data_IF_118710660585
#
_entry.id   IF_118710660585
#
_cell.length_a   1.000
_cell.length_b   1.000
_cell.length_c   1.000
_cell.angle_alpha   90.00
_cell.angle_beta   90.00
_cell.angle_gamma   90.00
#
_symmetry.space_group_name_H-M   'P 1'
#
loop_
_entity.id
_entity.type
_entity.pdbx_description
1 polymer ?
#
# COMPACT_ATOMS: atom_id res chain seq x y z
N UNK A 1 -50.02 47.03 -39.98
CA UNK A 1 -49.30 47.38 -39.27
C UNK A 1 -48.72 46.96 -38.21
N UNK A 2 -47.26 46.92 -38.59
CA UNK A 2 -46.32 46.13 -37.61
C UNK A 2 -46.70 45.85 -36.00
N UNK A 3 -46.33 45.49 -34.99
CA UNK A 3 -45.90 45.98 -34.00
C UNK A 3 -45.41 44.28 -33.51
N UNK A 4 -43.48 44.40 -33.28
CA UNK A 4 -42.47 43.62 -33.36
C UNK A 4 -42.45 43.47 -31.71
N UNK A 5 -43.02 41.92 -31.55
CA UNK A 5 -42.60 41.12 -30.06
C UNK A 5 -40.89 40.60 -30.02
N UNK A 6 -39.61 41.76 -29.97
CA UNK A 6 -38.44 41.45 -29.82
C UNK A 6 -37.93 41.48 -28.79
N UNK A 7 -38.79 40.87 -27.60
CA UNK A 7 -38.19 40.73 -26.22
C UNK A 7 -37.91 39.03 -25.72
N UNK A 8 -36.82 38.73 -25.89
CA UNK A 8 -36.03 37.99 -25.09
C UNK A 8 -35.62 36.46 -25.32
N UNK A 9 -35.19 36.07 -26.31
CA UNK A 9 -34.34 35.39 -26.56
C UNK A 9 -32.86 35.15 -26.08
N UNK A 10 -32.60 36.06 -25.68
CA UNK A 10 -31.30 36.88 -24.17
C UNK A 10 -31.36 36.39 -23.18
N UNK A 11 -32.99 36.19 -22.47
CA UNK A 11 -32.47 35.92 -21.01
C UNK A 11 -32.18 34.31 -20.97
N UNK A 12 -33.25 33.10 -21.81
CA UNK A 12 -32.93 32.48 -21.79
C UNK A 12 -31.85 31.51 -22.03
N UNK A 13 -30.36 32.42 -22.23
CA UNK A 13 -28.98 32.02 -22.19
C UNK A 13 -28.45 31.83 -21.33
N UNK A 14 -28.58 32.99 -20.02
CA UNK A 14 -28.51 32.89 -18.58
C UNK A 14 -29.02 32.38 -17.46
N UNK A 15 -29.33 30.99 -17.78
CA UNK A 15 -30.25 29.94 -16.79
C UNK A 15 -29.23 28.84 -17.33
N UNK A 16 -28.47 28.23 -18.08
CA UNK A 16 -27.30 27.79 -17.43
C UNK A 16 -26.73 27.41 -16.16
N UNK A 17 -27.42 26.50 -15.52
CA UNK A 17 -26.54 26.55 -13.92
C UNK A 17 -24.96 26.18 -14.52
N UNK A 18 -24.34 27.51 -13.99
CA UNK A 18 -23.00 27.01 -13.93
C UNK A 18 -22.76 25.61 -13.20
N UNK A 19 -22.68 24.73 -14.27
CA UNK A 19 -21.93 23.84 -13.72
C UNK A 19 -21.06 23.94 -13.13
N UNK A 20 -21.03 23.88 -11.96
CA UNK A 20 -19.76 23.90 -10.65
C UNK A 20 -18.76 23.36 -11.16
N UNK A 21 -17.69 23.61 -11.85
CA UNK A 21 -16.84 22.85 -11.75
C UNK A 21 -16.32 21.80 -10.43
N UNK A 22 -16.79 20.79 -10.46
CA UNK A 22 -16.10 19.83 -9.33
C UNK A 22 -14.46 20.46 -9.31
N UNK A 23 -14.29 21.32 -8.09
CA UNK A 23 -13.32 21.59 -7.99
C UNK A 23 -12.12 20.25 -7.99
N UNK A 24 -11.37 20.29 -8.51
CA UNK A 24 -10.22 19.18 -8.82
C UNK A 24 -9.32 19.44 -7.84
N UNK A 25 -9.55 18.44 -6.54
CA UNK A 25 -8.58 18.38 -5.88
C UNK A 25 -7.83 17.15 -5.54
N UNK A 26 -6.26 17.06 -5.50
CA UNK A 26 -5.48 15.82 -5.25
C UNK A 26 -6.07 15.07 -4.28
N UNK A 27 -5.83 13.72 -4.09
CA UNK A 27 -6.11 13.21 -3.11
C UNK A 27 -5.43 11.56 -3.13
N UNK A 28 -5.46 10.75 -1.58
CA UNK A 28 -4.79 9.28 -1.92
C UNK A 28 -6.04 8.54 -1.61
N UNK A 29 -5.76 7.14 -1.51
CA UNK A 29 -6.56 6.30 -1.89
C UNK A 29 -5.73 5.25 -0.53
N UNK A 30 -6.06 4.77 -0.15
CA UNK A 30 -5.18 3.45 0.58
C UNK A 30 -6.90 2.52 0.91
N UNK A 31 -6.16 1.11 0.15
CA UNK A 31 -7.00 0.04 0.58
C UNK A 31 -6.20 -1.72 0.63
N UNK A 32 -6.74 -2.41 1.33
CA UNK A 32 -6.48 -3.75 1.96
C UNK A 32 -6.60 -4.33 1.02
N UNK A 33 -5.59 -4.99 -0.02
CA UNK A 33 -5.65 -6.09 -1.24
C UNK A 33 -5.40 -7.44 -0.82
N UNK A 34 -4.67 -7.77 0.73
CA UNK A 34 -4.43 -8.79 0.87
C UNK A 34 -4.37 -8.97 2.19
N UNK A 35 -4.76 -10.08 2.90
CA UNK A 35 -4.14 -10.03 4.42
C UNK A 35 -4.10 -11.71 4.21
N UNK A 36 -2.91 -12.26 4.67
CA UNK A 36 -2.64 -13.93 4.40
C UNK A 36 -2.03 -14.27 6.25
N UNK A 37 -2.90 -14.73 7.42
CA UNK A 37 -2.69 -15.33 8.28
C UNK A 37 -2.07 -16.49 8.26
N UNK A 38 -1.27 -16.75 9.31
CA UNK A 38 -0.49 -18.20 9.15
C UNK A 38 0.40 -17.99 10.59
N UNK A 39 0.60 -18.95 11.47
CA UNK A 39 0.96 -19.35 12.39
C UNK A 39 1.18 -17.91 13.92
N UNK A 40 0.06 -17.61 14.00
CA UNK A 40 -0.29 -16.33 14.58
C UNK A 40 0.07 -14.98 14.35
N UNK A 41 0.49 -14.92 13.24
CA UNK A 41 0.49 -13.84 11.85
C UNK A 41 0.04 -13.14 11.26
N UNK A 42 -0.21 -11.94 10.35
CA UNK A 42 -0.74 -11.43 9.38
C UNK A 42 -0.15 -10.66 8.80
N UNK A 43 0.26 -11.57 7.10
CA UNK A 43 0.72 -10.21 6.48
C UNK A 43 -0.40 -9.57 5.82
N UNK A 44 -0.06 -8.63 5.78
CA UNK A 44 -0.96 -7.59 5.22
C UNK A 44 -0.46 -6.68 3.98
N UNK A 45 -1.05 -6.75 3.11
CA UNK A 45 -1.08 -5.86 2.03
C UNK A 45 -1.92 -4.70 1.72
N UNK A 46 -1.23 -3.34 2.22
CA UNK A 46 -2.21 -2.54 1.21
C UNK A 46 -1.75 -1.31 0.00
N UNK A 47 -2.79 -1.29 -0.95
CA UNK A 47 -2.32 -0.47 -2.19
C UNK A 47 -2.52 0.85 -1.93
N UNK A 48 -1.91 2.22 -2.69
CA UNK A 48 -1.80 3.31 -2.00
C UNK A 48 -1.60 3.49 -3.92
N UNK A 49 -2.69 4.26 -4.27
CA UNK A 49 -2.77 5.37 -5.64
C UNK A 49 -3.25 6.84 -5.23
N UNK A 50 -2.30 7.45 -5.64
CA UNK A 50 -2.08 8.93 -6.18
C UNK A 50 -2.70 9.32 -6.75
N UNK A 51 -3.63 10.29 -6.92
CA UNK A 51 -4.93 10.93 -7.86
C UNK A 51 -4.47 12.68 -7.61
N UNK A 52 -4.07 12.93 -8.92
CA UNK A 52 -3.65 14.51 -9.30
C UNK A 52 -4.51 15.05 -10.34
N UNK A 53 -4.54 16.22 -9.90
CA UNK A 53 -5.18 17.23 -11.28
C UNK A 53 -4.63 17.44 -12.28
N UNK A 54 -4.83 17.03 -13.49
CA UNK A 54 -4.31 17.52 -14.96
C UNK A 54 -5.04 17.92 -15.69
N UNK A 55 -4.68 18.83 -16.49
CA UNK A 55 -5.65 19.56 -17.14
C UNK A 55 -5.65 19.03 -19.14
N UNK A 56 -6.80 18.48 -19.31
CA UNK A 56 -7.39 17.80 -20.35
C UNK A 56 -8.04 18.70 -21.10
N UNK A 57 -8.13 19.47 -22.53
CA UNK A 57 -8.52 19.70 -23.47
C UNK A 57 -9.44 21.59 -22.81
N UNK A 58 -8.63 21.80 -21.69
CA UNK A 58 -8.61 23.17 -20.82
C UNK A 58 -9.57 23.08 -19.72
N UNK A 59 -9.96 21.77 -19.61
CA UNK A 59 -10.37 21.55 -18.12
C UNK A 59 -9.91 20.65 -17.16
N UNK A 60 -9.48 21.09 -15.78
CA UNK A 60 -8.86 19.97 -14.78
C UNK A 60 -10.14 19.05 -14.46
N UNK A 61 -9.00 17.31 -14.96
CA UNK A 61 -9.88 16.41 -14.19
C UNK A 61 -8.90 15.51 -13.48
N UNK A 62 -9.62 14.62 -12.86
CA UNK A 62 -8.48 13.82 -11.91
C UNK A 62 -8.36 12.39 -12.90
N UNK A 63 -6.79 12.58 -12.37
CA UNK A 63 -6.25 11.02 -12.85
C UNK A 63 -5.40 10.64 -11.62
N UNK A 64 -5.12 9.45 -11.89
CA UNK A 64 -4.15 8.64 -11.37
C UNK A 64 -2.30 9.00 -11.80
N UNK A 65 -2.25 9.30 -10.51
CA UNK A 65 -0.61 9.51 -10.98
C UNK A 65 0.38 8.21 -11.42
N UNK A 66 0.43 8.00 -12.49
CA UNK A 66 1.03 6.66 -12.76
C UNK A 66 2.39 7.25 -13.66
N UNK A 67 3.55 5.93 -13.06
CA UNK A 67 3.59 5.04 -12.84
C UNK A 67 3.77 5.60 -10.93
N UNK A 68 4.48 6.41 -10.95
CA UNK A 68 4.88 6.93 -9.24
C UNK A 68 3.87 7.02 -8.30
N UNK A 69 2.90 7.25 -8.32
CA UNK A 69 1.98 7.48 -7.21
C UNK A 69 1.30 6.37 -7.40
N UNK A 70 1.67 4.46 -7.30
CA UNK A 70 1.22 3.41 -7.50
C UNK A 70 1.95 2.53 -6.94
N UNK A 71 1.55 2.51 -5.68
CA UNK A 71 2.51 1.17 -4.73
C UNK A 71 1.79 0.60 -3.73
N UNK A 72 2.33 -0.77 -3.30
CA UNK A 72 2.10 -1.85 -2.77
C UNK A 72 2.76 -0.78 -1.39
N UNK A 73 2.36 -1.38 -0.09
CA UNK A 73 2.89 -0.90 1.07
C UNK A 73 3.08 -2.77 2.14
N UNK A 74 3.95 -2.87 2.80
CA UNK A 74 3.46 -4.39 3.25
C UNK A 74 3.98 -4.28 4.62
N UNK A 75 2.94 -4.73 5.52
CA UNK A 75 3.46 -5.03 6.84
C UNK A 75 3.29 -6.88 7.36
N UNK A 76 3.73 -7.02 9.03
CA UNK A 76 3.31 -8.11 9.37
C UNK A 76 3.13 -8.08 10.92
N UNK A 77 1.78 -8.23 10.94
CA UNK A 77 1.41 -8.18 12.17
C UNK A 77 1.50 -9.38 13.31
N UNK A 78 2.03 -9.39 14.14
CA UNK A 78 2.21 -10.66 15.05
C UNK A 78 0.88 -11.00 16.17
N UNK A 79 -0.10 -10.14 16.11
CA UNK A 79 -0.53 -10.04 17.45
C UNK A 79 -0.46 -8.76 18.58
N UNK A 80 0.51 -8.02 18.88
CA UNK A 80 0.70 -6.72 19.46
C UNK A 80 1.11 -5.44 18.72
N UNK A 81 2.00 -6.35 17.69
CA UNK A 81 2.56 -5.22 16.62
C UNK A 81 3.04 -5.46 15.46
N UNK A 82 2.46 -4.11 14.77
CA UNK A 82 2.42 -4.00 13.17
C UNK A 82 3.33 -3.58 12.58
N UNK A 83 4.17 -4.45 12.11
CA UNK A 83 5.67 -4.27 11.38
C UNK A 83 5.76 -3.58 9.93
N UNK A 84 6.30 -2.72 9.86
CA UNK A 84 6.27 -1.86 8.37
C UNK A 84 7.66 -2.70 7.41
N UNK A 85 7.24 -3.61 6.08
CA UNK A 85 8.73 -4.00 5.90
C UNK A 85 9.23 -3.53 4.83
N UNK A 86 8.67 -2.44 3.79
CA UNK A 86 8.70 -1.53 3.04
C UNK A 86 7.98 -1.08 2.33
N UNK A 87 7.45 -0.49 0.51
CA UNK A 87 6.86 -0.42 -0.33
C UNK A 87 7.84 -0.93 -1.46
N UNK A 88 6.66 -1.17 -1.96
CA UNK A 88 6.60 -1.79 -3.93
C UNK A 88 5.80 -1.52 -4.66
N UNK A 89 6.62 -0.41 -6.06
CA UNK A 89 5.72 -0.02 -7.33
C UNK A 89 5.92 -1.17 -7.81
N UNK A 90 4.72 -1.72 -8.19
CA UNK A 90 4.39 -3.11 -9.07
C UNK A 90 5.13 -3.11 -10.44
N UNK A 91 4.75 -1.41 -11.04
CA UNK A 91 4.87 -0.94 -12.17
C UNK A 91 6.08 -0.67 -12.48
N UNK A 92 6.76 -0.46 -11.43
CA UNK A 92 8.51 -0.26 -11.48
C UNK A 92 9.54 -1.26 -11.06
N UNK A 93 8.83 -2.08 -10.89
CA UNK A 93 9.44 -3.15 -10.55
C UNK A 93 10.75 -3.75 -9.21
N UNK A 94 10.40 -2.84 -7.94
CA UNK A 94 11.27 -2.73 -6.78
C UNK A 94 10.34 -3.98 -5.58
N UNK A 95 10.23 -4.94 -5.93
CA UNK A 95 9.65 -5.56 -4.81
C UNK A 95 9.84 -5.73 -3.98
N UNK A 96 9.75 -5.37 -2.53
CA UNK A 96 9.65 -6.02 -1.37
C UNK A 96 9.02 -7.31 -1.00
N UNK A 97 9.29 -8.24 -1.69
CA UNK A 97 7.91 -9.44 -1.57
C UNK A 97 8.06 -10.47 -0.54
N UNK A 98 7.33 -10.36 0.11
CA UNK A 98 7.18 -11.47 1.68
C UNK A 98 6.34 -12.78 1.08
N UNK A 99 6.98 -13.94 1.28
CA UNK A 99 6.58 -15.57 0.83
C UNK A 99 6.12 -16.16 2.22
N UNK A 100 5.09 -16.77 2.50
CA UNK A 100 5.12 -17.44 3.73
C UNK A 100 5.38 -19.15 3.37
N UNK A 101 6.60 -19.81 3.66
CA UNK A 101 7.26 -21.02 3.14
C UNK A 101 6.89 -22.32 4.95
N UNK A 102 6.43 -23.38 4.81
CA UNK A 102 5.99 -23.84 5.80
C UNK A 102 5.18 -23.35 7.09
N UNK A 103 5.01 -22.02 6.84
CA UNK A 103 4.35 -21.62 8.07
C UNK A 103 5.51 -20.60 8.99
N UNK A 104 6.34 -20.09 8.01
CA UNK A 104 7.30 -19.18 8.22
C UNK A 104 7.30 -17.92 7.42
N UNK A 105 7.63 -17.01 7.69
CA UNK A 105 7.46 -15.97 6.80
C UNK A 105 8.97 -15.66 6.55
N UNK A 106 8.88 -15.10 5.35
CA UNK A 106 10.11 -14.46 4.36
C UNK A 106 10.13 -13.36 3.78
N UNK A 107 10.90 -12.59 3.83
CA UNK A 107 11.19 -11.18 3.24
C UNK A 107 12.18 -10.61 2.54
N UNK A 108 11.85 -11.10 0.85
CA UNK A 108 13.08 -10.78 0.05
C UNK A 108 13.21 -9.20 -0.28
N UNK A 109 13.94 -8.40 0.41
CA UNK A 109 14.28 -7.35 -0.11
C UNK A 109 15.08 -7.14 -1.40
N UNK A 110 14.88 -6.26 -2.52
CA UNK A 110 15.57 -5.93 -3.61
C UNK A 110 15.88 -4.78 -3.55
N UNK A 111 17.30 -3.80 -4.28
CA UNK A 111 17.38 -2.66 -3.97
C UNK A 111 18.73 -2.82 -5.33
N UNK A 112 18.22 -1.97 -6.27
CA UNK A 112 18.66 -1.49 -7.31
C UNK A 112 19.78 -0.31 -7.42
N UNK A 113 20.53 -0.31 -7.72
CA UNK A 113 21.63 1.22 -8.15
C UNK A 113 22.64 1.22 -9.05
N UNK A 114 22.71 2.13 -9.71
CA UNK A 114 23.85 2.62 -10.67
C UNK A 114 25.16 2.86 -10.05
N UNK A 115 26.15 1.92 -10.10
CA UNK A 115 27.68 1.94 -9.95
C UNK A 115 28.28 2.52 -10.41
N UNK A 116 29.64 3.20 -10.19
CA UNK A 116 31.06 2.97 -11.10
C UNK A 116 31.86 1.52 -11.24
N UNK A 117 32.00 1.27 -12.42
CA UNK A 117 32.99 -0.29 -12.65
C UNK A 117 34.57 0.13 -12.46
N UNK A 118 34.42 1.09 -13.57
CA UNK A 118 35.97 0.89 -13.88
C UNK A 118 35.92 2.59 -15.02
N UNK A 119 37.01 3.12 -14.79
CA UNK A 119 37.37 3.95 -15.99
C UNK A 119 38.69 3.56 -16.73
N UNK A 120 37.94 4.15 -17.89
CA UNK A 120 38.34 4.00 -19.46
C UNK A 120 39.48 5.15 -19.78
N UNK A 121 40.61 5.67 -19.83
CA UNK A 121 41.01 6.70 -20.79
C UNK A 121 41.05 5.95 -22.51
N UNK A 122 40.35 7.15 -22.91
CA UNK A 122 40.39 7.24 -24.31
C UNK A 122 40.99 8.71 -25.05
N UNK A 123 42.01 8.20 -25.96
CA UNK A 123 42.47 9.58 -26.62
C UNK A 123 41.36 9.55 -28.31
N UNK A 124 40.58 10.77 -28.20
CA UNK A 124 39.59 11.07 -29.45
C UNK A 124 40.19 12.26 -29.99
N UNK A 125 40.84 12.15 -31.41
CA UNK A 125 41.26 13.32 -32.14
C UNK A 125 42.65 14.03 -30.78
N UNK A 126 43.30 12.86 -30.92
CA UNK A 126 44.68 13.99 -29.88
C UNK A 126 43.80 14.06 -28.36
N UNK A 127 42.91 14.66 -28.43
CA UNK A 127 42.66 14.66 -26.40
C UNK A 127 42.53 13.41 -25.57
N UNK A 128 43.01 13.16 -24.70
CA UNK A 128 42.58 12.39 -24.00
C UNK A 128 41.24 12.72 -22.89
N UNK A 129 40.16 11.71 -22.87
CA UNK A 129 39.11 11.52 -22.26
C UNK A 129 39.00 10.64 -21.25
N UNK A 130 38.54 10.71 -20.11
CA UNK A 130 38.06 9.77 -18.97
C UNK A 130 36.68 9.66 -19.63
N UNK A 131 36.24 7.48 -19.80
CA UNK A 131 34.79 7.80 -19.53
C UNK A 131 34.54 6.34 -18.57
N UNK A 132 33.93 6.88 -17.27
CA UNK A 132 33.78 6.24 -16.41
C UNK A 132 32.23 4.98 -16.90
N UNK A 133 33.01 4.10 -16.80
CA UNK A 133 32.32 2.88 -17.26
C UNK A 133 31.10 2.29 -16.09
N UNK A 134 29.73 2.27 -16.16
CA UNK A 134 28.48 2.45 -14.91
C UNK A 134 28.64 0.53 -14.87
N UNK A 135 27.80 -0.31 -14.12
CA UNK A 135 27.42 -1.20 -13.96
C UNK A 135 25.73 -0.86 -13.37
N UNK A 136 25.09 -1.72 -13.59
CA UNK A 136 23.22 -2.08 -12.52
C UNK A 136 23.78 -2.86 -11.67
N UNK A 137 23.68 -2.76 -10.03
CA UNK A 137 23.68 -3.25 -9.53
C UNK A 137 22.77 -3.56 -8.79
N UNK A 138 22.14 -4.67 -8.82
CA UNK A 138 21.08 -5.53 -7.70
C UNK A 138 21.80 -6.06 -6.57
N UNK A 139 21.01 -5.57 -4.99
CA UNK A 139 21.32 -6.03 -4.46
C UNK A 139 20.24 -7.02 -3.56
N UNK A 140 20.02 -7.89 -2.91
CA UNK A 140 19.21 -8.94 -2.91
C UNK A 140 19.18 -9.42 -1.88
N UNK A 141 18.02 -9.15 -0.48
CA UNK A 141 18.55 -10.06 1.04
C UNK A 141 17.73 -10.40 0.93
N UNK A 142 16.89 -11.56 1.66
CA UNK A 142 16.21 -12.59 2.08
C UNK A 142 16.15 -12.81 3.61
N UNK A 143 15.04 -12.41 4.54
CA UNK A 143 15.02 -12.53 5.86
C UNK A 143 14.20 -13.03 6.42
N UNK A 144 14.39 -14.35 6.91
CA UNK A 144 13.32 -14.78 7.55
C UNK A 144 12.95 -14.41 9.23
N UNK A 145 11.47 -14.60 9.36
CA UNK A 145 10.72 -13.60 10.40
C UNK A 145 10.24 -15.04 11.37
N UNK A 146 10.51 -15.25 12.97
CA UNK A 146 10.23 -15.75 13.60
C UNK A 146 10.21 -15.14 15.05
N UNK A 147 9.98 -13.91 14.83
CA UNK A 147 9.51 -12.84 15.88
C UNK A 147 10.79 -11.91 15.77
N UNK A 148 11.90 -12.09 15.10
CA UNK A 148 12.87 -11.47 14.69
C UNK A 148 13.29 -11.43 13.33
N UNK A 149 13.74 -10.58 12.72
CA UNK A 149 14.44 -10.58 11.30
C UNK A 149 16.11 -11.14 11.34
N UNK A 150 16.13 -12.45 10.75
CA UNK A 150 17.40 -12.84 10.50
C UNK A 150 17.85 -13.03 8.99
N UNK A 151 18.88 -12.75 8.82
CA UNK A 151 19.16 -12.25 7.29
C UNK A 151 19.30 -13.86 7.33
N UNK A 152 18.92 -14.77 6.54
CA UNK A 152 19.48 -15.70 5.62
C UNK A 152 19.90 -16.34 4.56
N UNK A 153 20.09 -15.53 3.11
CA UNK A 153 20.60 -15.16 2.32
C UNK A 153 20.90 -13.79 1.32
N UNK A 154 21.94 -14.07 1.04
CA UNK A 154 22.07 -12.59 0.31
C UNK A 154 22.53 -13.25 -1.02
N UNK A 155 22.30 -11.73 -2.48
CA UNK A 155 22.97 -11.65 -2.90
C UNK A 155 23.10 -10.35 -3.90
N UNK A 156 24.50 -10.26 -4.99
CA UNK A 156 24.54 -9.08 -5.38
C UNK A 156 24.89 -9.62 -6.73
N UNK A 157 23.82 -8.94 -8.14
CA UNK A 157 24.29 -9.05 -9.25
C UNK A 157 24.64 -7.19 -9.69
N UNK A 158 25.40 -7.83 -10.49
CA UNK A 158 26.10 -6.84 -11.66
C UNK A 158 25.95 -7.05 -13.07
N UNK A 159 25.02 -5.92 -13.57
CA UNK A 159 25.20 -5.89 -14.76
C UNK A 159 25.57 -5.18 -15.75
N UNK A 160 26.66 -5.53 -16.68
CA UNK A 160 27.11 -4.65 -16.96
C UNK A 160 26.78 -3.59 -18.52
N UNK A 161 27.29 -2.68 -18.95
CA UNK A 161 26.52 -2.33 -20.16
C UNK A 161 26.95 -2.77 -21.46
N UNK A 162 27.61 -4.17 -21.33
CA UNK A 162 28.15 -4.97 -22.50
C UNK A 162 27.28 -5.95 -22.22
N UNK A 163 26.39 -6.13 -21.72
CA UNK A 163 25.52 -7.52 -21.13
C UNK A 163 26.09 -8.35 -20.34
N UNK A 164 27.74 -8.38 -20.19
CA UNK A 164 28.00 -9.50 -19.49
C UNK A 164 26.81 -8.82 -18.12
N UNK A 165 27.10 -10.22 -16.67
CA UNK A 165 26.87 -10.23 -15.57
C UNK A 165 27.59 -11.29 -14.49
N UNK A 166 27.96 -10.50 -13.76
CA UNK A 166 28.43 -11.08 -12.68
C UNK A 166 27.33 -11.58 -11.21
N UNK A 167 27.01 -12.26 -10.93
CA UNK A 167 26.56 -12.83 -9.50
C UNK A 167 27.40 -13.55 -8.46
N UNK A 168 27.04 -13.17 -7.07
CA UNK A 168 27.75 -13.48 -6.09
C UNK A 168 26.44 -13.85 -4.62
N UNK A 169 26.30 -14.94 -4.52
CA UNK A 169 25.52 -15.11 -3.43
C UNK A 169 25.67 -15.95 -2.76
N UNK A 170 25.67 -15.93 -1.46
CA UNK A 170 25.68 -17.00 -0.23
C UNK A 170 25.41 -18.37 0.17
N UNK A 171 24.29 -18.78 -0.51
CA UNK A 171 23.78 -19.60 -0.29
C UNK A 171 22.97 -20.18 -1.75
N UNK A 172 22.38 -21.26 -1.60
CA UNK A 172 21.11 -21.82 -2.43
C UNK A 172 20.24 -21.46 -2.79
N UNK A 173 19.50 -20.83 -3.74
CA UNK A 173 18.18 -20.16 -4.36
C UNK A 173 17.38 -20.20 -3.75
N UNK A 174 16.52 -19.16 -3.12
CA UNK A 174 15.03 -18.99 -2.37
C UNK A 174 13.95 -18.29 -3.18
N UNK A 175 14.71 -17.64 -4.06
CA UNK A 175 13.82 -16.65 -4.97
C UNK A 175 12.50 -17.59 -6.01
N UNK A 176 12.78 -18.54 -5.84
CA UNK A 176 11.42 -19.62 -6.70
C UNK A 176 10.19 -19.39 -5.59
N UNK A 177 10.68 -19.57 -4.63
CA UNK A 177 9.60 -19.40 -3.54
C UNK A 177 8.47 -18.25 -3.55
N UNK A 178 9.00 -16.95 -3.95
CA UNK A 178 8.63 -14.97 -3.78
C UNK A 178 8.23 -15.07 -5.70
N UNK A 179 8.27 -16.06 -6.17
CA UNK A 179 7.83 -16.05 -7.66
C UNK A 179 6.23 -16.26 -7.73
N UNK A 180 5.94 -16.98 -6.68
CA UNK A 180 4.41 -17.49 -6.43
C UNK A 180 3.72 -17.21 -5.33
N UNK A 181 4.23 -16.25 -5.11
CA UNK A 181 3.33 -15.63 -3.40
C UNK A 181 1.75 -15.31 -4.01
N UNK A 182 0.80 -15.98 -3.22
CA UNK A 182 -0.34 -15.84 -3.33
C UNK A 182 -0.67 -14.74 -2.76
N UNK A 183 -1.14 -13.75 -3.45
CA UNK A 183 -2.07 -12.57 -3.55
C UNK A 183 -3.63 -13.19 -3.61
N UNK A 184 -3.81 -13.44 -2.18
CA UNK A 184 -5.32 -14.01 -1.67
C UNK A 184 -5.68 -12.51 -1.07
N UNK A 185 -7.10 -12.44 -1.69
CA UNK A 185 -7.72 -11.45 -1.41
C UNK A 185 -8.16 -12.00 0.10
N UNK A 186 -9.06 -10.34 0.74
CA UNK A 186 -8.57 -10.95 2.71
C UNK A 186 -10.22 -11.62 2.52
N UNK A 187 -10.39 -12.55 2.73
CA UNK A 187 -11.29 -13.28 3.41
C UNK A 187 -11.41 -13.72 4.59
N UNK A 188 -12.39 -12.51 5.24
CA UNK A 188 -13.19 -13.13 6.62
C UNK A 188 -14.30 -12.88 6.62
N UNK A 189 -14.96 -13.13 8.10
CA UNK A 189 -16.37 -12.75 8.54
C UNK A 189 -16.90 -11.37 8.51
N UNK A 190 -18.22 -11.21 7.75
CA UNK A 190 -18.40 -9.61 7.87
C UNK A 190 -19.00 -9.59 8.86
N UNK A 191 -19.00 -8.68 10.19
CA UNK A 191 -19.45 -8.41 10.58
C UNK A 191 -21.20 -7.58 11.37
N UNK A 192 -21.95 -7.83 12.00
CA UNK A 192 -23.60 -7.84 11.84
C UNK A 192 -23.70 -6.83 12.96
N UNK A 193 -24.03 -5.86 12.69
CA UNK A 193 -24.49 -5.10 14.25
C UNK A 193 -26.15 -5.16 14.81
N UNK A 194 -25.92 -5.90 16.11
CA UNK A 194 -27.01 -6.25 16.71
C UNK A 194 -27.01 -5.55 18.12
N UNK A 195 -27.78 -5.17 19.03
CA UNK A 195 -28.02 -4.76 20.52
C UNK A 195 -27.23 -3.68 20.27
N UNK A 196 -26.33 -3.18 19.70
CA UNK A 196 -25.20 -1.94 19.83
C UNK A 196 -23.99 -2.78 19.90
N UNK A 197 -23.69 -4.15 19.37
CA UNK A 197 -22.61 -4.63 19.19
C UNK A 197 -22.50 -5.15 17.49
N UNK A 198 -21.05 -4.99 17.24
CA UNK A 198 -20.62 -5.08 16.12
C UNK A 198 -20.24 -7.10 16.27
N UNK A 199 -21.35 -7.74 16.06
CA UNK A 199 -20.93 -9.24 16.30
C UNK A 199 -20.02 -9.95 14.70
N UNK A 200 -19.08 -10.38 15.12
CA UNK A 200 -18.37 -11.57 14.33
C UNK A 200 -18.43 -13.12 14.86
N UNK A 201 -19.26 -13.83 13.84
CA UNK A 201 -19.66 -15.10 14.09
C UNK A 201 -18.29 -15.95 13.11
N UNK A 202 -17.09 -16.45 14.01
CA UNK A 202 -16.14 -17.24 13.28
C UNK A 202 -16.94 -18.66 13.59
N UNK A 203 -15.75 -19.48 13.02
CA UNK A 203 -16.47 -20.92 13.10
C UNK A 203 -17.14 -21.09 14.33
N UNK A 204 -16.28 -21.40 15.50
CA UNK A 204 -16.44 -21.79 16.46
C UNK A 204 -16.41 -20.55 17.80
N UNK A 205 -16.37 -19.37 17.15
CA UNK A 205 -16.03 -18.59 18.12
C UNK A 205 -17.36 -16.93 18.02
N UNK A 206 -17.39 -16.30 19.15
CA UNK A 206 -18.47 -14.97 18.66
C UNK A 206 -17.62 -14.32 19.18
N UNK A 207 -17.43 -12.81 18.39
CA UNK A 207 -16.88 -11.82 19.23
C UNK A 207 -17.78 -10.57 19.21
N UNK A 208 -18.18 -10.29 19.98
CA UNK A 208 -19.04 -9.19 20.16
C UNK A 208 -18.40 -7.97 20.77
N UNK A 209 -18.37 -7.08 19.81
CA UNK A 209 -17.70 -5.40 20.31
C UNK A 209 -18.81 -4.35 20.88
N UNK A 210 -18.33 -3.22 22.06
CA UNK A 210 -19.07 -2.38 21.18
C UNK A 210 -19.07 -1.59 20.14
N UNK A 211 -20.04 -0.55 19.63
CA UNK A 211 -20.30 -0.36 18.44
C UNK A 211 -19.43 1.58 18.81
N UNK A 212 -19.69 1.38 20.64
CA UNK A 212 -18.67 2.99 20.47
C UNK A 212 -17.19 3.14 20.57
N UNK A 213 -16.43 1.35 20.50
CA UNK A 213 -15.11 1.14 20.50
C UNK A 213 -14.79 1.81 19.36
N UNK A 214 -15.50 2.02 18.34
CA UNK A 214 -14.77 1.82 16.83
C UNK A 214 -15.17 3.40 16.40
N UNK A 215 -16.85 4.13 16.81
CA UNK A 215 -16.96 4.93 16.60
C UNK A 215 -16.27 6.39 16.68
N UNK A 216 -15.23 6.16 18.14
CA UNK A 216 -14.08 7.84 17.76
C UNK A 216 -13.05 7.37 16.87
N UNK A 217 -12.78 6.60 15.71
CA UNK A 217 -11.91 5.70 14.75
C UNK A 217 -12.56 5.71 13.36
N UNK A 218 -13.83 5.81 13.45
CA UNK A 218 -14.81 5.68 12.07
C UNK A 218 -15.38 6.86 11.50
N UNK A 219 -15.40 7.56 12.85
CA UNK A 219 -16.41 8.85 12.39
C UNK A 219 -15.39 10.26 12.42
N UNK A 220 -14.04 10.32 12.93
CA UNK A 220 -13.33 11.06 11.47
C UNK A 220 -13.05 11.08 10.56
N UNK A 221 -13.49 9.79 10.29
CA UNK A 221 -12.67 9.41 8.04
C UNK A 221 -14.84 9.99 7.50
N UNK A 222 -15.40 9.34 8.07
CA UNK A 222 -16.41 9.07 7.23
C UNK A 222 -17.64 9.96 8.02
N UNK A 223 -17.58 10.31 9.06
CA UNK A 223 -18.86 11.35 9.91
C UNK A 223 -20.35 10.64 9.55
N UNK A 224 -20.69 11.48 8.50
CA UNK A 224 -22.53 11.12 9.13
C UNK A 224 -22.63 9.33 7.97
N UNK A 225 -21.69 8.90 7.55
CA UNK A 225 -21.74 7.16 7.01
C UNK A 225 -20.65 6.62 7.63
N UNK A 226 -20.46 6.80 9.22
CA UNK A 226 -19.87 5.72 10.19
C UNK A 226 -20.77 4.58 10.21
N UNK A 227 -21.68 4.29 10.42
CA UNK A 227 -22.69 3.34 10.57
C UNK A 227 -22.79 2.10 9.37
N UNK A 228 -22.65 3.04 8.47
CA UNK A 228 -22.51 2.44 6.83
C UNK A 228 -21.44 1.48 6.95
N UNK A 229 -20.20 2.13 7.21
CA UNK A 229 -18.49 1.74 6.99
C UNK A 229 -18.76 0.41 8.10
N UNK A 230 -19.22 0.86 9.54
CA UNK A 230 -19.29 -0.29 10.46
C UNK A 230 -20.23 -1.60 10.33
N UNK A 231 -21.13 -1.59 9.46
CA UNK A 231 -21.55 -2.31 8.87
C UNK A 231 -20.93 -3.19 7.79
N UNK A 232 -20.05 -2.88 7.72
CA UNK A 232 -18.95 -3.35 6.42
C UNK A 232 -17.33 -3.91 6.87
N UNK A 233 -17.49 -3.85 8.23
CA UNK A 233 -16.17 -4.09 8.81
C UNK A 233 -16.15 -5.98 8.11
N UNK A 234 -15.32 -6.52 8.36
CA UNK A 234 -14.51 -7.82 8.53
C UNK A 234 -14.03 -8.58 8.97
N UNK A 235 -14.03 -9.52 9.60
CA UNK A 235 -12.75 -10.12 10.34
C UNK A 235 -11.92 -11.25 10.21
N UNK A 236 -11.17 -11.94 10.58
CA UNK A 236 -10.32 -12.84 10.10
C UNK A 236 -9.54 -13.25 11.61
N UNK A 237 -9.76 -14.59 11.66
CA UNK A 237 -8.39 -15.15 13.12
C UNK A 237 -7.02 -14.85 12.65
N UNK A 238 -6.57 -14.36 14.14
CA UNK A 238 -5.25 -13.99 14.22
C UNK A 238 -4.56 -14.53 15.15
N UNK A 239 -3.53 -15.12 15.65
CA UNK A 239 -3.23 -16.15 16.96
C UNK A 239 -4.50 -16.23 18.23
N UNK A 240 -4.22 -15.40 19.01
CA UNK A 240 -5.80 -15.74 20.07
C UNK A 240 -6.80 -14.97 19.86
N UNK A 241 -7.00 -13.66 19.14
CA UNK A 241 -7.76 -12.83 18.40
C UNK A 241 -8.04 -12.95 17.32
N UNK A 242 -8.58 -11.45 16.68
CA UNK A 242 -9.22 -11.66 15.27
C UNK A 242 -9.09 -10.11 15.33
N UNK A 243 -7.99 -10.27 13.92
CA UNK A 243 -7.87 -9.19 12.87
C UNK A 243 -8.98 -8.03 12.00
N UNK A 244 -9.20 -7.30 12.33
CA UNK A 244 -10.66 -6.55 11.88
C UNK A 244 -10.10 -5.53 10.91
N UNK A 245 -10.67 -5.34 9.95
CA UNK A 245 -10.67 -4.11 8.66
C UNK A 245 -11.82 -3.87 7.78
N UNK A 246 -11.46 -2.54 7.52
CA UNK A 246 -12.54 -2.44 6.52
C UNK A 246 -12.14 -2.57 5.18
N UNK A 247 -12.73 -3.38 4.15
CA UNK A 247 -12.29 -3.80 2.67
C UNK A 247 -12.43 -2.47 1.44
N UNK A 248 -12.64 -1.32 1.65
CA UNK A 248 -13.16 -0.51 1.25
C UNK A 248 -11.73 0.21 0.61
N UNK A 249 -11.95 0.93 0.09
CA UNK A 249 -11.01 2.78 -0.28
C UNK A 249 -11.08 3.65 0.99
N UNK A 250 -10.15 3.77 1.38
CA UNK A 250 -9.98 5.17 2.38
C UNK A 250 -9.50 6.18 1.99
N UNK A 251 -10.21 7.30 1.53
CA UNK A 251 -9.42 8.80 0.65
C UNK A 251 -8.98 9.71 1.93
N UNK A 252 -8.00 9.87 1.58
CA UNK A 252 -7.14 11.02 2.44
C UNK A 252 -7.01 11.87 1.54
N UNK A 253 -7.32 13.23 2.14
CA UNK A 253 -6.78 14.57 1.09
C UNK A 253 -5.51 15.14 2.13
N UNK A 254 -4.60 15.63 1.10
CA UNK A 254 -2.96 15.45 2.09
C UNK A 254 -3.16 16.46 3.05
N UNK A 255 -4.03 17.26 4.10
CA UNK A 255 -3.74 17.58 5.48
C UNK A 255 -3.76 16.86 6.64
N UNK A 256 -3.98 15.73 6.44
CA UNK A 256 -4.01 14.43 7.43
C UNK A 256 -3.08 13.56 7.41
N UNK A 257 -2.26 13.28 8.55
CA UNK A 257 -1.26 12.43 8.37
C UNK A 257 -1.70 10.93 8.46
N UNK A 258 -0.92 10.73 7.17
CA UNK A 258 -0.97 8.97 6.77
C UNK A 258 -1.37 8.08 7.74
N UNK A 259 -0.80 8.22 8.93
CA UNK A 259 -0.63 7.21 10.24
C UNK A 259 -1.45 6.18 10.46
N UNK A 260 -2.97 6.49 9.97
CA UNK A 260 -4.44 6.04 10.57
C UNK A 260 -5.07 5.12 9.51
N UNK A 261 -4.33 4.55 8.50
CA UNK A 261 -4.67 3.89 7.25
C UNK A 261 -4.19 2.69 6.44
N UNK A 262 -4.97 2.05 5.93
CA UNK A 262 -6.40 1.77 6.07
C UNK A 262 -7.04 1.72 7.59
N UNK A 263 -8.37 1.81 8.09
CA UNK A 263 -9.03 1.07 9.23
C UNK A 263 -9.06 -0.33 9.27
N UNK A 264 -7.48 -0.88 10.27
CA UNK A 264 -7.33 -1.91 11.37
C UNK A 264 -7.19 -2.10 12.15
N UNK A 265 -7.83 -3.26 13.36
CA UNK A 265 -8.33 -3.33 14.01
C UNK A 265 -7.61 -4.78 14.75
N UNK A 266 -6.85 -4.55 15.95
CA UNK A 266 -7.04 -6.11 16.30
C UNK A 266 -7.70 -5.77 17.93
N UNK A 267 -8.64 -7.06 18.24
CA UNK A 267 -9.37 -7.58 19.17
C UNK A 267 -8.62 -8.89 19.97
N UNK A 268 -8.14 -8.35 20.68
CA UNK A 268 -7.11 -9.96 21.68
C UNK A 268 -8.76 -11.01 22.53
N UNK A 269 -9.55 -10.79 22.33
CA UNK A 269 -11.16 -11.05 23.00
C UNK A 269 -11.28 -10.07 24.11
N UNK A 270 -11.11 -9.04 24.81
CA UNK A 270 -10.98 -8.23 26.33
C UNK A 270 -10.88 -6.69 25.37
N UNK A 271 -9.97 -6.31 24.16
CA UNK A 271 -9.42 -5.21 24.09
C UNK A 271 -9.50 -4.74 22.75
N UNK A 272 -10.13 -4.00 21.64
CA UNK A 272 -10.34 -3.42 20.79
C UNK A 272 -8.80 -2.64 20.31
N UNK A 273 -7.97 -2.56 19.91
CA UNK A 273 -6.64 -1.72 19.10
C UNK A 273 -6.97 -1.26 17.94
N UNK A 274 -6.39 -0.44 17.85
CA UNK A 274 -6.50 0.35 16.52
C UNK A 274 -4.67 0.32 16.07
N UNK A 275 -4.78 -0.94 14.64
CA UNK A 275 -3.46 -0.41 14.26
C UNK A 275 -3.32 0.48 13.47
N UNK A 276 -2.11 1.09 14.00
CA UNK A 276 -1.73 2.56 13.18
C UNK A 276 -0.52 2.37 12.44
N UNK A 277 -0.87 2.03 11.10
CA UNK A 277 -0.02 2.11 9.79
C UNK A 277 0.58 3.17 9.26
N UNK A 278 2.17 3.01 10.21
CA UNK A 278 2.73 4.67 9.63
C UNK A 278 3.81 4.03 8.64
N UNK A 279 3.92 4.75 7.41
CA UNK A 279 4.68 5.29 6.54
C UNK A 279 5.29 6.18 6.76
N UNK A 280 7.01 5.52 6.75
CA UNK A 280 7.99 5.79 7.40
C UNK A 280 9.27 4.83 7.42
N UNK A 281 10.40 5.50 7.30
CA UNK A 281 11.82 4.55 7.29
C UNK A 281 12.08 3.89 8.40
N UNK A 282 11.75 2.51 8.00
CA UNK A 282 12.28 1.50 8.59
C UNK A 282 13.97 1.78 9.27
N UNK A 283 13.86 2.35 10.46
CA UNK A 283 14.95 2.78 11.37
C UNK A 283 15.49 0.69 11.69
N UNK A 284 15.87 0.01 10.86
CA UNK A 284 16.47 -0.87 11.28
C UNK A 284 17.50 -1.04 12.17
N UNK A 285 17.04 -2.03 13.49
CA UNK A 285 18.11 -1.96 14.51
C UNK A 285 19.85 -2.53 13.69
N UNK A 286 20.34 -1.34 13.53
CA UNK A 286 21.64 -1.30 13.19
C UNK A 286 22.59 0.00 12.17
N UNK A 287 21.67 0.74 11.85
CA UNK A 287 22.38 1.84 12.01
C UNK A 287 22.87 2.68 12.76
#
# INVERSE_FOLDING_TARGET
>A
MYNSFKISFLVLLLIFPLVSGETCEPYETYSITSILPSNGYAFIIVHHSEWICERVAGEETLRRNMPDGEYDLYYLFNGSDLLFLGKSNPLLGEPSVVAEINGTFYILQRKQMVVPYKNVTMTINGETKNLTLTAKKTEMRVYRFDGCASLIWNCTRLEFQNGTERTKCNRTEILSYFANTPQKSPSGVKGVIENGFIVFRLANLTYGIPVTEFDGYVSGFFGNKTLNVLSTLYALPVGKGILIYYPGDVKVNGRDPASELPLLFFYDGKNLTHLKMHVGSVHFPGD
#
